data_IF_623842878015
#
_entry.id   IF_623842878015
#
_cell.length_a   1.000
_cell.length_b   1.000
_cell.length_c   1.000
_cell.angle_alpha   90.00
_cell.angle_beta   90.00
_cell.angle_gamma   90.00
#
_symmetry.space_group_name_H-M   'P 1'
#
loop_
_entity.id
_entity.type
_entity.pdbx_description
1 polymer ?
#
# COMPACT_ATOMS: atom_id res chain seq x y z
N UNK A 1 -5.36 -5.45 8.09
CA UNK A 1 -4.58 -4.95 8.74
C UNK A 1 -4.27 -4.94 9.87
N UNK A 2 -4.83 -5.97 10.94
CA UNK A 2 -5.34 -6.00 12.64
C UNK A 2 -4.31 -6.15 13.01
N UNK A 3 -2.80 -7.09 12.78
CA UNK A 3 -1.60 -7.27 13.27
C UNK A 3 -0.24 -6.69 12.97
N UNK A 4 -0.54 -5.88 12.21
CA UNK A 4 0.85 -5.19 11.55
C UNK A 4 0.89 -3.50 12.64
N UNK A 5 2.45 -3.46 12.87
CA UNK A 5 2.56 -2.35 13.51
C UNK A 5 2.31 -1.75 14.94
N UNK A 6 1.80 -2.99 15.56
CA UNK A 6 1.36 -2.59 16.83
C UNK A 6 1.72 -2.33 18.01
N UNK A 7 3.45 -2.49 17.94
CA UNK A 7 4.72 -2.48 19.05
C UNK A 7 5.43 -2.02 18.02
N UNK A 8 6.73 -1.34 19.09
CA UNK A 8 7.75 -0.79 18.34
C UNK A 8 8.94 -1.95 18.40
N UNK A 9 10.32 -2.58 17.78
CA UNK A 9 10.39 -1.36 16.82
C UNK A 9 9.23 -2.05 15.60
N UNK A 10 8.95 -0.88 14.95
CA UNK A 10 8.30 -1.22 13.47
C UNK A 10 8.59 -0.10 12.27
N UNK A 11 8.47 -0.40 11.12
CA UNK A 11 8.01 0.98 10.25
C UNK A 11 7.41 1.49 9.83
N UNK A 12 7.15 2.55 11.27
CA UNK A 12 6.52 3.75 11.19
C UNK A 12 5.85 4.39 10.25
N UNK A 13 7.31 4.47 9.28
CA UNK A 13 7.01 4.94 7.93
C UNK A 13 6.50 4.74 6.43
N UNK A 14 6.36 3.39 6.95
CA UNK A 14 5.14 2.64 5.90
C UNK A 14 3.59 2.14 6.35
N UNK A 15 3.78 2.29 7.82
CA UNK A 15 2.28 2.27 8.37
C UNK A 15 1.78 3.87 8.15
N UNK A 16 2.59 4.92 8.18
CA UNK A 16 2.07 6.42 7.76
C UNK A 16 1.29 6.41 6.09
N UNK A 17 1.94 5.80 5.47
CA UNK A 17 0.92 5.40 4.07
C UNK A 17 0.13 4.63 3.65
N UNK A 18 0.22 3.10 4.84
CA UNK A 18 -1.13 2.33 4.48
C UNK A 18 -2.17 2.91 5.51
N UNK A 19 -1.63 3.80 6.12
CA UNK A 19 -2.86 4.53 6.78
C UNK A 19 -4.15 5.80 6.41
N UNK A 20 -3.07 6.43 5.22
CA UNK A 20 -3.47 7.49 4.56
C UNK A 20 -3.76 6.98 3.02
N UNK A 21 -3.48 5.25 2.51
CA UNK A 21 -3.89 5.07 1.31
C UNK A 21 -4.74 4.51 1.21
N UNK A 22 -6.13 4.32 0.00
CA UNK A 22 -7.01 3.98 -0.58
C UNK A 22 -7.06 2.46 0.22
N UNK A 23 -7.89 1.81 0.53
CA UNK A 23 -7.81 0.36 0.78
C UNK A 23 -6.88 -0.10 1.71
N UNK A 24 -6.05 0.83 2.48
CA UNK A 24 -4.71 0.59 3.31
C UNK A 24 -3.58 0.18 2.53
N UNK A 25 -3.19 0.50 0.89
CA UNK A 25 -3.13 0.00 0.26
C UNK A 25 -1.53 0.53 0.05
N UNK A 26 -0.30 0.29 0.14
CA UNK A 26 0.76 1.75 0.46
C UNK A 26 2.02 0.40 -0.35
N UNK A 27 2.93 1.14 -0.77
CA UNK A 27 4.23 0.46 -1.34
C UNK A 27 5.62 1.16 -0.03
N UNK A 28 5.69 1.22 1.08
CA UNK A 28 5.84 1.82 2.27
C UNK A 28 7.63 1.03 2.22
N UNK A 29 8.02 -0.33 2.03
CA UNK A 29 9.09 -0.71 1.75
C UNK A 29 9.33 -2.04 0.78
N UNK A 30 10.42 -2.61 0.39
CA UNK A 30 10.34 -3.38 -0.93
C UNK A 30 9.51 -4.68 -0.66
N UNK A 31 8.90 -5.54 0.19
CA UNK A 31 7.87 -6.45 0.56
C UNK A 31 6.95 -6.14 1.17
N UNK A 32 5.78 -4.90 0.78
CA UNK A 32 4.90 -4.74 1.10
C UNK A 32 3.89 -5.44 0.03
N UNK A 33 4.19 -6.71 -0.93
CA UNK A 33 3.46 -6.88 -2.00
C UNK A 33 2.91 -8.53 -0.71
N UNK A 34 4.23 -8.76 0.14
CA UNK A 34 3.24 -9.82 0.85
C UNK A 34 1.94 -9.57 1.52
N UNK A 35 1.30 -11.03 1.64
CA UNK A 35 -0.20 -10.71 1.94
C UNK A 35 -0.91 -9.16 1.30
N UNK A 36 -0.41 -9.51 0.07
CA UNK A 36 -1.14 -8.40 -0.88
C UNK A 36 -1.61 -7.02 -0.09
N UNK A 37 -0.29 -6.30 0.44
CA UNK A 37 -0.11 -5.28 1.40
C UNK A 37 0.02 -3.79 0.32
N UNK A 38 0.78 -4.25 -0.65
CA UNK A 38 0.84 -3.15 -1.69
C UNK A 38 0.22 -2.58 -2.77
N UNK A 39 0.43 -1.28 -3.47
CA UNK A 39 -0.80 -0.78 -4.48
C UNK A 39 -0.65 -1.23 -5.43
N UNK A 40 -0.39 -2.70 -5.65
CA UNK A 40 0.36 -3.48 -7.38
C UNK A 40 -1.27 -3.54 -7.58
N UNK A 41 -1.14 -3.66 -8.98
CA UNK A 41 -2.41 -3.50 -9.65
C UNK A 41 -2.56 -4.02 -10.88
N UNK A 42 -2.55 -5.37 -11.86
CA UNK A 42 -2.50 -6.06 -13.15
C UNK A 42 -3.61 -6.12 -13.82
N UNK A 43 -3.67 -6.42 -14.65
CA UNK A 43 -4.92 -6.70 -15.79
C UNK A 43 -4.44 -7.00 -16.92
N UNK A 44 -4.99 -8.40 -17.56
CA UNK A 44 -4.46 -9.15 -18.43
C UNK A 44 -4.75 -8.68 -19.92
N UNK A 45 -6.07 -7.47 -19.64
CA UNK A 45 -6.23 -6.93 -21.33
C UNK A 45 -6.91 -5.63 -20.90
N UNK A 46 -6.40 -4.21 -20.49
CA UNK A 46 -6.61 -3.34 -19.90
C UNK A 46 -7.48 -2.29 -20.81
N UNK A 47 -8.37 -1.63 -21.09
CA UNK A 47 -8.65 -0.42 -21.67
C UNK A 47 -7.78 0.86 -21.45
N UNK A 48 -8.24 1.49 -20.13
CA UNK A 48 -6.98 2.45 -19.76
C UNK A 48 -6.87 1.86 -18.26
N UNK A 49 -5.96 3.16 -17.80
CA UNK A 49 -5.44 3.44 -16.32
C UNK A 49 -5.60 4.99 -15.85
N UNK A 50 -6.48 5.19 -15.11
CA UNK A 50 -6.48 6.45 -14.81
C UNK A 50 -5.42 6.90 -13.69
N UNK A 51 -4.73 8.12 -13.73
CA UNK A 51 -4.01 8.45 -12.70
C UNK A 51 -4.34 9.76 -11.93
N UNK A 52 -5.21 10.16 -10.80
CA UNK A 52 -4.87 11.17 -10.67
C UNK A 52 -4.03 11.60 -9.42
N UNK A 53 -3.68 12.96 -10.25
CA UNK A 53 -2.46 13.68 -9.47
C UNK A 53 -3.14 15.20 -8.43
N UNK A 54 -2.84 14.77 -7.02
CA UNK A 54 -3.56 15.57 -5.89
C UNK A 54 -2.53 16.51 -6.03
N UNK A 55 -2.81 17.65 -4.70
CA UNK A 55 -1.99 18.43 -4.10
C UNK A 55 -1.81 18.73 -3.22
#
# INVERSE_FOLDING_TARGET
MSNFYRAAPANYYAKFWHDNALGNLAYGFPYDDVAGQSTFISHSDPQYLLVAVGW
#
